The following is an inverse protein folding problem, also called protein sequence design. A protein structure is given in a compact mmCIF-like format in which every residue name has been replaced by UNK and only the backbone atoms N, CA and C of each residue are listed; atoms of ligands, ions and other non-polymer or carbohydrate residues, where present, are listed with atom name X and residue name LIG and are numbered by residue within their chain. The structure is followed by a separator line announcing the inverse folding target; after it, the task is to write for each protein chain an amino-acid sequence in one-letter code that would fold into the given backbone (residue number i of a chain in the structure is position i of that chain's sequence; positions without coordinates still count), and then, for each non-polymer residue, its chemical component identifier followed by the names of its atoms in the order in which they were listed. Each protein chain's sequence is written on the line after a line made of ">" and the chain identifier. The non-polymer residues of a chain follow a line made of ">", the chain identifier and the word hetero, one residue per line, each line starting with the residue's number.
data_IF_608812729025
#
_entry.id   IF_608812729025
#
_cell.length_a   1.000
_cell.length_b   1.000
_cell.length_c   1.000
_cell.angle_alpha   90.00
_cell.angle_beta   90.00
_cell.angle_gamma   90.00
#
_symmetry.space_group_name_H-M   'P 1'
#
loop_
_entity.id
_entity.type
_entity.pdbx_description
1 polymer ?
#
# COMPACT_ATOMS: atom_id res chain seq x y z
N UNK A 1 -6.45 -13.14 14.48
CA UNK A 1 -6.10 -13.94 14.06
C UNK A 1 -5.23 -14.90 14.70
N UNK A 2 -5.03 -16.19 14.38
CA UNK A 2 -3.56 -16.46 14.28
C UNK A 2 -2.34 -16.28 13.46
N UNK A 3 -1.36 -15.94 13.86
CA UNK A 3 0.17 -15.66 13.29
C UNK A 3 1.14 -16.70 13.42
N UNK A 4 2.19 -16.50 12.36
CA UNK A 4 3.43 -17.12 12.77
C UNK A 4 4.19 -16.57 12.28
N UNK A 5 5.93 -16.86 12.83
CA UNK A 5 6.65 -15.90 11.97
C UNK A 5 7.34 -17.63 11.33
N UNK A 6 7.97 -17.44 10.21
CA UNK A 6 8.40 -18.63 8.99
C UNK A 6 9.82 -17.84 8.30
N UNK A 7 10.98 -18.72 9.23
CA UNK A 7 12.16 -18.35 8.74
C UNK A 7 12.67 -19.24 7.52
N UNK A 8 13.15 -18.30 6.29
CA UNK A 8 13.72 -19.12 5.30
C UNK A 8 15.27 -18.39 4.65
N UNK A 9 16.00 -19.15 4.24
CA UNK A 9 17.49 -18.67 3.77
C UNK A 9 16.97 -17.71 2.22
N UNK A 10 17.87 -16.50 1.71
CA UNK A 10 17.67 -16.38 0.55
C UNK A 10 18.09 -16.74 -0.73
N UNK A 11 18.47 -18.62 -0.75
CA UNK A 11 19.33 -19.29 -1.10
C UNK A 11 18.33 -19.63 -1.94
N UNK A 12 19.30 -20.24 -3.34
CA UNK A 12 18.29 -21.37 -4.53
C UNK A 12 17.42 -22.40 -3.90
N UNK A 13 17.99 -22.97 -2.80
CA UNK A 13 17.08 -24.03 -2.03
C UNK A 13 15.52 -23.55 -2.11
N UNK A 14 16.02 -22.58 -1.45
CA UNK A 14 14.64 -21.90 -0.27
C UNK A 14 13.78 -20.95 -1.73
N UNK A 15 14.43 -20.37 -2.72
CA UNK A 15 14.05 -20.10 -3.94
C UNK A 15 14.32 -19.77 -5.15
N UNK A 16 13.95 -20.97 -6.12
CA UNK A 16 14.57 -21.64 -6.91
C UNK A 16 14.88 -21.08 -8.47
N UNK A 17 14.05 -19.62 -8.27
CA UNK A 17 14.05 -18.69 -9.86
C UNK A 17 14.86 -17.31 -8.94
N UNK A 18 15.34 -17.52 -7.13
CA UNK A 18 15.42 -16.33 -6.53
C UNK A 18 14.64 -15.91 -6.28
N UNK A 19 15.38 -14.94 -4.51
CA UNK A 19 14.34 -14.03 -4.17
C UNK A 19 13.63 -13.00 -4.68
N UNK A 20 14.54 -12.14 -5.30
CA UNK A 20 14.42 -10.78 -6.50
C UNK A 20 13.38 -10.65 -7.41
N UNK A 21 13.18 -12.11 -7.97
CA UNK A 21 12.24 -12.06 -8.88
C UNK A 21 11.16 -12.55 -8.39
N UNK A 22 10.66 -12.76 -6.85
CA UNK A 22 9.42 -12.95 -5.80
C UNK A 22 9.16 -12.06 -5.33
N UNK A 23 10.02 -11.15 -4.94
CA UNK A 23 10.02 -9.51 -4.58
C UNK A 23 9.23 -8.57 -5.53
N UNK A 24 9.60 -8.92 -7.13
CA UNK A 24 9.04 -8.23 -8.60
C UNK A 24 7.72 -8.68 -8.38
N UNK A 25 7.10 -9.67 -8.49
CA UNK A 25 6.38 -10.37 -8.58
C UNK A 25 5.21 -9.99 -7.69
N UNK A 26 5.63 -9.59 -6.32
CA UNK A 26 4.79 -9.14 -5.10
C UNK A 26 4.67 -7.33 -5.41
N UNK A 27 5.65 -7.02 -6.06
CA UNK A 27 5.52 -5.66 -6.12
C UNK A 27 4.46 -5.00 -7.17
N UNK A 28 4.76 -6.03 -8.49
CA UNK A 28 4.00 -5.91 -9.96
C UNK A 28 2.46 -6.53 -10.02
N UNK A 29 2.35 -7.54 -9.04
CA UNK A 29 1.01 -8.55 -9.21
C UNK A 29 0.47 -8.78 -8.04
N UNK A 30 0.72 -7.55 -6.68
CA UNK A 30 0.17 -7.94 -5.73
C UNK A 30 0.15 -9.22 -4.37
N UNK A 31 0.70 -9.82 -5.48
CA UNK A 31 0.88 -11.24 -4.46
C UNK A 31 1.93 -12.22 -5.12
N UNK A 32 2.46 -12.85 -4.18
CA UNK A 32 3.42 -13.85 -4.60
C UNK A 32 2.78 -15.48 -4.14
N UNK A 33 2.05 -16.11 -5.04
CA UNK A 33 2.06 -17.63 -4.38
C UNK A 33 3.14 -18.54 -4.10
N UNK A 34 3.16 -19.27 -2.79
CA UNK A 34 4.66 -20.23 -2.92
C UNK A 34 3.87 -21.04 -2.32
N UNK A 35 4.28 -22.59 -2.65
CA UNK A 35 4.36 -24.32 -1.63
C UNK A 35 5.32 -23.96 -0.92
N UNK A 36 5.41 -24.36 0.40
CA UNK A 36 6.47 -24.32 1.20
C UNK A 36 6.37 -25.82 2.24
N UNK A 37 7.19 -26.54 2.23
CA UNK A 37 7.29 -27.85 3.16
C UNK A 37 7.05 -27.32 4.54
N UNK A 38 6.22 -27.55 5.23
CA UNK A 38 6.50 -27.49 6.71
C UNK A 38 7.04 -28.88 7.71
N UNK A 39 7.67 -28.30 8.21
CA UNK A 39 8.38 -29.46 9.11
C UNK A 39 7.08 -29.32 11.03
N UNK A 40 6.73 -30.04 11.24
CA UNK A 40 6.07 -29.86 13.06
C UNK A 40 4.67 -29.60 12.72
N UNK A 41 5.09 -27.93 12.71
CA UNK A 41 3.44 -26.98 13.04
C UNK A 41 2.70 -26.75 11.46
N UNK A 42 1.66 -27.30 11.17
CA UNK A 42 0.88 -26.94 10.40
C UNK A 42 -0.07 -25.70 10.85
N UNK A 43 0.34 -24.62 9.90
CA UNK A 43 -1.34 -23.58 10.23
C UNK A 43 -2.00 -23.93 9.35
N UNK A 44 -3.14 -23.41 9.94
CA UNK A 44 -4.45 -23.43 9.36
C UNK A 44 -4.97 -22.41 8.22
N UNK A 45 -5.72 -22.73 7.19
CA UNK A 45 -5.88 -21.66 6.48
C UNK A 45 -6.09 -20.02 6.88
N UNK A 46 -5.93 -19.28 6.26
CA UNK A 46 -6.08 -17.99 6.81
C UNK A 46 -4.95 -17.70 7.81
N UNK A 47 -4.41 -18.68 8.31
CA UNK A 47 -3.39 -17.64 9.21
C UNK A 47 -2.50 -16.89 8.43
N UNK A 48 -1.83 -15.78 9.53
CA UNK A 48 -1.18 -14.56 9.63
C UNK A 48 0.43 -15.34 9.29
N UNK A 49 1.26 -15.10 7.72
CA UNK A 49 2.62 -15.59 8.09
C UNK A 49 3.42 -14.00 7.93
N UNK A 50 4.40 -14.12 8.81
CA UNK A 50 5.37 -13.03 9.04
C UNK A 50 6.81 -13.92 8.43
N UNK A 51 7.14 -13.54 7.16
CA UNK A 51 8.54 -13.90 6.91
C UNK A 51 9.97 -13.52 7.41
N UNK A 52 10.58 -14.11 8.16
CA UNK A 52 12.05 -13.56 8.69
C UNK A 52 13.16 -13.88 7.25
N UNK A 53 13.87 -13.23 7.03
CA UNK A 53 15.07 -13.44 6.29
C UNK A 53 16.52 -13.70 6.98
N UNK A 54 17.08 -15.04 6.62
CA UNK A 54 18.24 -15.42 7.19
C UNK A 54 19.67 -14.16 6.22
N UNK A 55 20.47 -14.21 6.72
CA UNK A 55 21.27 -14.29 5.93
C UNK A 55 22.29 -15.28 5.40
N UNK A 56 22.65 -14.84 3.67
CA UNK A 56 23.18 -15.24 2.72
C UNK A 56 24.22 -16.73 3.66
N UNK A 57 23.64 -17.86 3.78
CA UNK A 57 24.90 -19.23 4.42
C UNK A 57 24.67 -18.56 5.94
N UNK A 58 23.88 -18.36 6.95
CA UNK A 58 23.91 -17.54 7.89
C UNK A 58 24.45 -16.51 8.42
N UNK A 59 25.15 -15.94 7.39
CA UNK A 59 26.10 -14.69 7.47
C UNK A 59 25.27 -13.01 6.84
N UNK A 60 25.42 -12.56 8.13
CA UNK A 60 24.53 -11.27 7.15
C UNK A 60 23.03 -11.17 8.42
N UNK A 61 22.32 -9.47 8.62
CA UNK A 61 21.60 -9.24 9.18
C UNK A 61 20.21 -9.98 9.14
N UNK A 62 19.72 -10.36 10.23
CA UNK A 62 18.12 -11.31 10.01
C UNK A 62 17.44 -10.01 10.20
N UNK A 63 16.09 -10.14 9.63
CA UNK A 63 15.06 -9.18 10.18
C UNK A 63 13.75 -9.63 9.36
N UNK A 64 12.39 -9.11 10.19
CA UNK A 64 11.06 -9.31 9.03
C UNK A 64 11.36 -9.06 7.94
N UNK A 65 10.85 -9.39 6.75
CA UNK A 65 11.33 -9.33 5.44
C UNK A 65 10.21 -9.49 4.85
N UNK A 66 8.86 -9.68 5.19
CA UNK A 66 7.79 -10.12 4.43
C UNK A 66 6.04 -10.31 5.02
N UNK A 67 4.98 -9.84 4.33
CA UNK A 67 4.01 -10.20 5.16
C UNK A 67 3.38 -11.35 4.26
N UNK A 68 2.37 -12.21 4.60
CA UNK A 68 1.20 -12.99 3.90
C UNK A 68 0.33 -13.82 4.41
N UNK A 69 -0.40 -14.47 4.20
CA UNK A 69 -1.61 -15.34 4.72
C UNK A 69 -1.45 -17.30 3.87
N UNK A 70 -1.75 -17.79 4.61
CA UNK A 70 -1.94 -19.23 4.23
C UNK A 70 -3.35 -19.24 3.80
N UNK A 71 -2.89 -19.69 2.50
CA UNK A 71 -3.88 -19.96 1.17
C UNK A 71 -4.71 -21.15 2.01
N UNK A 72 -6.37 -21.83 1.25
CA UNK A 72 -6.98 -22.43 1.38
C UNK A 72 -6.43 -24.05 1.34
N UNK A 73 -6.63 -25.16 2.28
CA UNK A 73 -5.69 -25.73 2.76
C UNK A 73 -5.62 -26.97 1.69
N UNK A 74 -4.01 -27.24 1.72
CA UNK A 74 -3.49 -28.28 1.01
C UNK A 74 -4.38 -29.92 1.63
N UNK A 75 -4.56 -30.55 1.14
CA UNK A 75 -5.79 -31.99 2.15
C UNK A 75 -4.99 -32.59 2.79
N UNK A 76 -3.70 -32.42 2.99
CA UNK A 76 -2.96 -33.58 3.89
C UNK A 76 -2.11 -32.90 5.04
N UNK A 77 -1.88 -33.62 5.95
CA UNK A 77 -1.24 -32.64 7.25
C UNK A 77 0.35 -32.74 6.95
N UNK A 78 1.02 -33.52 6.11
CA UNK A 78 2.12 -33.88 5.32
C UNK A 78 2.34 -32.63 3.90
N UNK A 79 1.06 -32.15 3.25
CA UNK A 79 1.03 -31.08 2.15
C UNK A 79 1.95 -30.39 2.24
N UNK A 80 3.00 -29.69 1.65
CA UNK A 80 3.18 -28.22 1.60
C UNK A 80 2.41 -27.17 1.91
N UNK A 81 2.28 -26.64 2.81
CA UNK A 81 1.68 -24.95 2.77
C UNK A 81 1.71 -24.00 2.05
N UNK A 82 0.41 -23.42 1.31
CA UNK A 82 0.59 -22.83 0.34
C UNK A 82 0.42 -21.45 1.32
N UNK A 83 1.33 -20.41 0.71
CA UNK A 83 1.17 -19.02 1.51
C UNK A 83 1.21 -18.25 0.08
N UNK A 84 0.37 -17.39 0.44
CA UNK A 84 0.31 -16.05 -0.28
C UNK A 84 1.14 -14.92 0.08
N UNK A 85 2.18 -14.55 -0.35
CA UNK A 85 2.55 -13.48 0.04
C UNK A 85 2.48 -12.44 -0.72
N UNK A 86 1.99 -11.05 0.08
CA UNK A 86 1.37 -10.00 -0.14
C UNK A 86 2.41 -8.54 -0.02
N UNK A 87 3.47 -8.96 1.02
CA UNK A 87 4.53 -8.08 0.40
C UNK A 87 5.97 -8.85 0.79
N UNK A 88 6.56 -8.65 0.46
CA UNK A 88 8.04 -9.07 0.29
C UNK A 88 9.28 -7.56 0.14
N UNK A 89 10.30 -7.43 0.83
CA UNK A 89 10.95 -6.44 1.13
C UNK A 89 12.39 -6.52 0.29
N UNK A 90 12.78 -5.96 -0.23
CA UNK A 90 14.30 -6.13 -1.24
C UNK A 90 15.29 -6.82 -0.09
N UNK A 91 16.17 -7.72 -0.50
CA UNK A 91 17.80 -7.90 0.13
C UNK A 91 17.95 -6.79 0.90
N UNK A 92 18.52 -6.70 2.35
CA UNK A 92 19.09 -5.70 2.75
C UNK A 92 18.40 -4.58 3.20
N UNK A 93 16.90 -4.64 3.44
CA UNK A 93 15.70 -4.05 3.63
C UNK A 93 15.10 -4.67 4.52
N UNK A 94 14.99 -5.37 5.29
CA UNK A 94 14.21 -6.18 6.28
C UNK A 94 14.31 -5.56 7.52
N UNK A 95 12.96 -5.53 8.43
CA UNK A 95 13.00 -4.79 9.48
C UNK A 95 13.89 -5.52 10.50
N UNK A 96 15.18 -5.05 10.84
CA UNK A 96 15.70 -5.93 11.91
C UNK A 96 16.20 -6.42 12.51
N UNK A 97 16.02 -7.55 13.07
CA UNK A 97 16.11 -8.04 14.09
C UNK A 97 16.14 -7.49 15.49
N UNK A 98 17.55 -6.72 16.04
CA UNK A 98 16.89 -5.90 17.12
C UNK A 98 15.82 -4.81 17.61
N UNK A 99 15.02 -4.93 16.21
CA UNK A 99 14.04 -3.83 16.64
C UNK A 99 12.56 -4.73 17.24
N UNK A 100 12.87 -5.79 16.98
CA UNK A 100 11.81 -7.44 17.48
C UNK A 100 11.92 -7.42 19.21
N UNK A 101 13.27 -7.47 19.24
CA UNK A 101 13.36 -8.08 20.54
C UNK A 101 13.14 -7.45 21.84
N UNK A 102 12.27 -6.63 21.66
CA UNK A 102 11.27 -5.75 22.96
C UNK A 102 9.46 -6.49 22.65
N UNK A 103 9.28 -7.31 21.39
CA UNK A 103 8.03 -7.76 21.01
C UNK A 103 8.30 -9.29 21.10
N UNK A 104 9.39 -9.49 20.21
CA UNK A 104 9.10 -11.09 19.85
C UNK A 104 10.48 -11.77 21.02
N UNK A 105 10.00 -12.96 21.52
CA UNK A 105 11.09 -13.52 22.34
C UNK A 105 12.10 -13.59 21.48
N UNK A 106 12.45 -14.32 20.49
CA UNK A 106 13.32 -14.45 19.97
C UNK A 106 12.52 -14.77 18.44
N UNK A 107 13.28 -14.85 17.38
CA UNK A 107 13.13 -15.38 16.06
C UNK A 107 13.57 -16.55 15.67
N UNK A 108 12.67 -17.26 14.22
CA UNK A 108 12.80 -18.75 14.18
C UNK A 108 14.07 -19.14 13.72
N UNK A 109 14.48 -20.14 14.01
CA UNK A 109 15.86 -20.41 12.75
C UNK A 109 15.84 -20.61 12.07
N UNK A 110 16.31 -20.68 10.74
CA UNK A 110 16.12 -21.46 9.10
C UNK A 110 15.14 -22.63 9.21
N UNK A 111 14.33 -22.68 8.75
CA UNK A 111 13.37 -23.70 8.66
C UNK A 111 12.25 -24.12 9.93
N UNK A 112 12.42 -23.13 11.08
CA UNK A 112 11.41 -23.10 11.55
C UNK A 112 10.13 -22.18 12.14
N UNK A 113 9.43 -22.59 12.28
CA UNK A 113 7.91 -21.96 12.31
C UNK A 113 7.79 -22.07 13.95
N UNK A 114 7.24 -20.60 14.42
CA UNK A 114 6.84 -19.96 15.37
C UNK A 114 5.59 -19.29 15.69
N UNK A 115 4.78 -20.13 16.88
CA UNK A 115 3.17 -19.03 16.98
C UNK A 115 3.88 -17.79 17.33
N UNK A 116 3.44 -16.72 16.90
CA UNK A 116 3.45 -15.37 17.60
C UNK A 116 2.44 -15.28 18.48
N UNK A 117 2.51 -15.14 19.84
CA UNK A 117 1.52 -14.65 20.83
C UNK A 117 0.45 -14.12 20.49
N UNK A 118 -0.93 -13.79 20.62
CA UNK A 118 -1.67 -13.01 20.09
C UNK A 118 -1.53 -11.68 20.66
N UNK A 119 -0.71 -11.41 21.80
CA UNK A 119 -0.69 -9.86 22.68
C UNK A 119 0.31 -9.44 22.05
N UNK A 120 1.49 -10.27 21.21
CA UNK A 120 2.33 -9.50 20.35
C UNK A 120 2.09 -8.66 19.58
N UNK A 121 1.08 -9.48 18.59
CA UNK A 121 0.62 -9.12 17.33
C UNK A 121 0.39 -7.64 16.88
N UNK A 122 -0.40 -6.85 18.01
CA UNK A 122 -0.29 -5.24 17.43
C UNK A 122 0.71 -4.56 17.66
N UNK A 123 1.63 -5.14 18.50
CA UNK A 123 3.00 -4.41 18.52
C UNK A 123 3.69 -4.30 17.67
N UNK A 124 3.93 -5.60 17.09
CA UNK A 124 4.47 -5.78 15.99
C UNK A 124 4.07 -5.27 14.20
N UNK A 125 2.55 -5.30 14.50
CA UNK A 125 1.95 -4.29 13.59
C UNK A 125 2.27 -3.34 13.39
N UNK A 126 2.32 -2.43 14.85
CA UNK A 126 2.55 -0.88 14.82
C UNK A 126 4.39 -0.75 14.10
N UNK A 127 5.03 -1.81 14.75
CA UNK A 127 6.45 -1.56 14.21
C UNK A 127 6.43 -1.75 12.69
N UNK A 128 6.05 -2.81 12.53
CA UNK A 128 6.10 -2.74 10.75
C UNK A 128 5.74 -1.68 9.68
N UNK A 129 4.45 -1.38 10.53
CA UNK A 129 3.54 0.00 9.63
C UNK A 129 4.51 1.56 9.56
N UNK A 130 5.06 1.53 10.70
CA UNK A 130 6.04 2.66 10.99
C UNK A 130 7.58 2.55 10.51
N UNK A 131 7.96 0.95 10.11
CA UNK A 131 9.50 0.98 9.06
C UNK A 131 8.98 1.34 8.02
N UNK A 132 7.49 0.86 7.41
CA UNK A 132 7.10 0.96 5.92
C UNK A 132 6.86 2.19 5.63
N UNK A 133 5.99 2.89 6.65
CA UNK A 133 4.92 4.18 6.36
C UNK A 133 5.87 5.45 5.71
N UNK A 134 7.58 5.52 5.53
CA UNK A 134 7.76 6.75 4.72
C UNK A 134 7.55 6.54 3.14
N UNK A 135 6.19 7.27 2.70
CA UNK A 135 6.05 7.71 1.32
C UNK A 135 4.73 6.58 0.65
N UNK A 136 3.90 5.66 1.34
CA UNK A 136 2.68 4.67 1.20
C UNK A 136 1.45 5.76 0.77
N UNK A 137 0.79 5.12 0.27
CA UNK A 137 -0.40 6.07 -0.29
C UNK A 137 -1.55 5.87 1.38
N UNK A 138 -1.81 6.71 1.94
CA UNK A 138 -2.72 6.57 2.97
C UNK A 138 -3.77 6.04 3.13
N UNK A 139 -4.32 5.95 2.33
CA UNK A 139 -5.23 5.13 1.42
C UNK A 139 -5.38 3.83 1.71
N UNK A 140 -4.24 3.36 1.30
CA UNK A 140 -3.48 1.87 0.76
C UNK A 140 -2.81 1.20 1.83
N UNK A 141 -3.49 0.66 3.37
CA UNK A 141 -2.77 0.35 4.34
C UNK A 141 -2.13 -0.55 3.95
N UNK A 142 -0.58 -1.01 4.68
CA UNK A 142 0.67 -1.74 4.47
C UNK A 142 0.06 -3.33 4.44
N UNK A 143 0.42 -4.29 3.92
CA UNK A 143 0.05 -5.67 4.25
C UNK A 143 0.59 -5.86 5.24
N UNK A 144 0.06 -6.50 6.44
CA UNK A 144 -0.04 -6.96 7.76
C UNK A 144 -0.37 -5.46 8.99
N UNK A 145 -0.44 -4.37 8.49
CA UNK A 145 -1.10 -3.58 9.29
C UNK A 145 -2.70 -3.82 10.18
N UNK A 146 -2.98 -4.35 9.35
CA UNK A 146 -4.33 -5.18 9.51
C UNK A 146 -4.91 -6.79 9.75
N UNK A 147 -5.99 -6.80 9.96
CA UNK A 147 -6.39 -8.27 10.42
C UNK A 147 -6.40 -8.90 8.77
N UNK A 148 -6.22 -9.58 8.29
CA UNK A 148 -6.14 -10.39 7.26
C UNK A 148 -7.90 -11.09 6.89
N UNK A 149 -8.66 -11.07 8.06
CA UNK A 149 -9.89 -11.05 7.74
C UNK A 149 -10.76 -9.99 8.06
N UNK A 150 -10.23 -8.75 7.80
CA UNK A 150 -10.80 -7.57 7.75
C UNK A 150 -10.14 -7.04 6.41
N UNK A 151 -9.42 -7.78 5.48
CA UNK A 151 -9.14 -7.44 4.21
C UNK A 151 -9.65 -8.28 3.54
N UNK A 152 -10.34 -7.39 2.12
CA UNK A 152 -10.36 -8.24 1.09
C UNK A 152 -9.50 -7.87 -0.23
N UNK A 153 -9.06 -8.72 -0.76
CA UNK A 153 -8.04 -8.57 -1.98
C UNK A 153 -8.75 -8.25 -3.37
N UNK A 154 -9.07 -7.18 -3.98
CA UNK A 154 -9.72 -6.52 -5.32
C UNK A 154 -8.55 -6.80 -6.00
N UNK A 155 -8.82 -7.50 -7.22
CA UNK A 155 -7.98 -7.62 -8.57
C UNK A 155 -8.06 -5.56 -8.99
N UNK A 156 -7.42 -5.13 -8.98
CA UNK A 156 -6.98 -3.77 -9.15
C UNK A 156 -6.57 -4.03 -10.45
N UNK A 157 -6.86 -3.40 -11.47
CA UNK A 157 -6.50 -2.80 -12.97
C UNK A 157 -4.71 -2.04 -12.61
N UNK A 158 -3.66 -2.63 -13.39
CA UNK A 158 -2.23 -2.27 -13.08
C UNK A 158 -1.99 -0.86 -13.84
N UNK A 159 -2.74 -0.82 -14.85
CA UNK A 159 -2.87 0.82 -16.14
C UNK A 159 -3.41 1.99 -14.47
N UNK A 160 -4.42 1.72 -13.56
CA UNK A 160 -4.66 2.74 -13.23
C UNK A 160 -3.32 2.84 -12.06
N UNK A 161 -2.90 1.60 -11.21
CA UNK A 161 -2.42 1.49 -10.14
C UNK A 161 -0.71 1.40 -9.99
N UNK A 162 -0.04 1.54 -11.06
CA UNK A 162 1.24 1.25 -11.52
C UNK A 162 2.22 1.71 -10.67
N UNK A 163 2.52 1.06 -9.03
CA UNK A 163 3.57 2.49 -8.29
C UNK A 163 4.69 2.72 -8.68
N UNK A 164 5.67 1.90 -9.62
CA UNK A 164 6.94 2.30 -10.51
C UNK A 164 6.68 3.36 -11.59
N UNK A 165 5.84 3.51 -12.47
CA UNK A 165 5.09 4.47 -13.31
C UNK A 165 5.00 5.63 -12.24
N UNK A 166 3.90 5.85 -11.45
CA UNK A 166 3.70 6.71 -10.44
C UNK A 166 4.67 7.35 -9.74
N UNK A 167 6.13 6.94 -9.22
CA UNK A 167 6.85 6.91 -8.62
C UNK A 167 7.87 7.94 -9.82
N UNK A 168 8.03 7.15 -10.95
CA UNK A 168 9.10 8.05 -11.81
C UNK A 168 8.05 9.76 -12.52
N UNK A 169 6.50 9.12 -12.70
CA UNK A 169 6.12 10.64 -13.15
C UNK A 169 6.17 11.64 -11.73
N UNK A 170 6.39 11.55 -10.64
CA UNK A 170 6.27 12.39 -9.20
C UNK A 170 7.83 12.60 -9.20
N UNK A 171 8.58 11.83 -9.23
CA UNK A 171 10.09 12.08 -9.68
C UNK A 171 10.63 12.92 -10.62
N UNK A 172 9.61 12.88 -11.92
CA UNK A 172 10.04 14.03 -12.84
C UNK A 172 9.22 15.38 -12.82
N UNK A 173 7.76 14.76 -12.62
CA UNK A 173 7.02 16.59 -12.38
C UNK A 173 7.11 17.11 -11.04
N UNK A 174 7.30 16.58 -9.97
CA UNK A 174 6.93 16.64 -8.37
C UNK A 174 5.40 16.26 -8.33
N UNK A 175 5.39 16.84 -7.14
CA UNK A 175 3.86 16.73 -6.16
C UNK A 175 3.17 18.13 -6.58
N UNK A 176 2.90 18.49 -7.90
CA UNK A 176 2.35 19.53 -8.06
C UNK A 176 1.09 19.62 -8.84
N UNK A 177 -0.44 19.49 -8.54
CA UNK A 177 -1.61 19.41 -9.55
C UNK A 177 -1.59 20.05 -10.40
N UNK A 178 -1.17 19.47 -12.26
CA UNK A 178 -1.43 19.80 -13.57
C UNK A 178 -2.06 20.74 -13.72
N UNK A 179 -3.49 20.25 -13.02
CA UNK A 179 -4.99 21.30 -13.14
C UNK A 179 -4.87 22.41 -12.37
N UNK A 180 -4.89 21.97 -11.33
CA UNK A 180 -6.04 23.36 -9.73
C UNK A 180 -4.04 23.73 -9.37
N UNK A 181 -3.01 23.24 -9.62
CA UNK A 181 -1.97 23.84 -8.77
C UNK A 181 -1.88 23.66 -7.38
N UNK A 182 -2.38 22.67 -7.15
CA UNK A 182 -2.38 22.42 -5.53
C UNK A 182 -1.12 21.65 -5.09
N UNK A 183 -0.08 22.06 -4.19
CA UNK A 183 0.48 21.62 -3.77
C UNK A 183 0.71 21.25 -2.14
N UNK A 184 -0.10 19.54 -2.07
CA UNK A 184 -0.32 18.89 -1.07
C UNK A 184 0.23 19.91 0.12
N UNK A 185 1.83 19.70 -0.07
CA UNK A 185 2.28 19.96 1.20
C UNK A 185 2.48 21.19 1.96
N UNK A 186 2.51 21.94 0.55
CA UNK A 186 2.08 23.88 1.01
C UNK A 186 0.90 23.94 2.08
N UNK A 187 -0.07 22.95 1.39
CA UNK A 187 -1.65 23.48 1.45
C UNK A 187 -1.74 22.73 2.80
N UNK A 188 -1.51 21.80 3.10
CA UNK A 188 -1.87 20.93 4.42
C UNK A 188 -0.50 20.34 5.66
N UNK A 189 0.54 20.68 5.03
CA UNK A 189 1.53 20.08 5.90
C UNK A 189 2.32 18.74 5.38
N UNK A 190 3.67 18.86 5.82
CA UNK A 190 4.95 17.82 5.66
C UNK A 190 3.91 16.32 5.62
N UNK A 191 4.46 15.65 4.83
CA UNK A 191 4.14 14.04 4.62
C UNK A 191 2.38 13.75 3.89
N UNK A 192 2.21 15.24 3.17
CA UNK A 192 1.10 15.16 2.19
C UNK A 192 1.11 14.90 0.93
N UNK A 193 2.68 14.98 0.62
CA UNK A 193 2.65 14.64 -0.91
C UNK A 193 2.55 13.31 -1.37
N UNK A 194 2.39 12.34 -0.68
CA UNK A 194 1.94 10.95 -1.01
C UNK A 194 0.47 11.10 -1.53
N UNK A 195 -0.28 11.96 -1.29
CA UNK A 195 -1.81 12.20 -1.66
C UNK A 195 -1.77 12.31 -2.87
N UNK A 196 -1.31 13.00 -3.68
CA UNK A 196 -0.67 13.17 -5.24
C UNK A 196 -1.08 11.64 -6.28
N UNK A 197 -2.11 11.95 -7.16
CA UNK A 197 -2.16 10.48 -7.46
C UNK A 197 -1.87 10.98 -9.34
N UNK A 198 -1.33 10.02 -9.91
CA UNK A 198 -1.34 9.83 -11.03
C UNK A 198 -2.15 9.62 -12.07
N UNK A 199 -2.60 10.23 -12.86
CA UNK A 199 -3.85 10.61 -14.34
C UNK A 199 -2.96 9.78 -15.55
N UNK A 200 -3.87 8.96 -16.64
CA UNK A 200 -3.16 8.62 -17.81
C UNK A 200 -3.80 9.39 -18.45
N UNK A 201 -2.74 9.96 -19.58
CA UNK A 201 -3.14 10.84 -20.70
C UNK A 201 -3.65 10.76 -21.62
N UNK A 202 -2.70 9.11 -22.02
CA UNK A 202 -3.57 8.13 -23.07
C UNK A 202 -3.92 6.93 -22.45
N UNK A 203 -5.88 7.11 -23.12
CA UNK A 203 -6.94 5.85 -22.12
C UNK A 203 -6.24 4.82 -22.66
N UNK A 204 -6.47 3.78 -21.65
CA UNK A 204 -6.19 2.43 -21.77
C UNK A 204 -5.37 1.88 -22.95
N UNK A 205 -4.51 1.95 -22.88
CA UNK A 205 -3.65 0.67 -24.37
C UNK A 205 -4.32 -0.60 -24.53
N UNK A 206 -4.64 -0.45 -25.78
CA UNK A 206 -4.89 -2.38 -26.02
C UNK A 206 -3.32 -3.37 -26.06
N UNK A 207 -3.23 -4.50 -24.85
CA UNK A 207 -2.38 -4.88 -24.34
C UNK A 207 -2.01 -5.58 -25.74
N UNK A 208 -2.73 -6.02 -26.46
CA UNK A 208 -2.33 -6.51 -27.76
C UNK A 208 -1.52 -6.19 -29.05
N UNK A 209 -1.40 -4.60 -28.42
CA UNK A 209 -0.18 -3.27 -29.44
C UNK A 209 0.56 -3.44 -29.15
N UNK A 210 1.09 -4.11 -27.90
CA UNK A 210 2.72 -3.96 -27.50
C UNK A 210 2.96 -2.46 -26.99
N UNK A 211 1.92 -1.79 -26.24
CA UNK A 211 2.18 -0.51 -25.83
C UNK A 211 3.09 -1.20 -24.12
N UNK A 212 3.95 0.70 -24.53
CA UNK A 212 4.71 0.05 -23.14
C UNK A 212 4.38 1.87 -22.61
N UNK A 213 3.55 1.61 -21.19
CA UNK A 213 3.67 3.03 -20.37
C UNK A 213 4.76 4.00 -20.36
N UNK A 214 4.98 5.01 -20.82
CA UNK A 214 6.04 6.01 -20.17
C UNK A 214 5.76 7.21 -19.11
N UNK A 215 6.18 6.60 -18.49
CA UNK A 215 6.03 7.66 -17.12
C UNK A 215 6.56 9.16 -17.17
N UNK A 216 6.50 9.40 -18.31
CA UNK A 216 7.19 11.35 -18.12
C UNK A 216 5.94 11.60 -19.20
N UNK A 217 5.70 10.94 -20.78
CA UNK A 217 4.82 11.44 -21.48
C UNK A 217 3.48 11.34 -20.88
N UNK A 218 3.20 9.74 -20.69
CA UNK A 218 1.78 9.18 -20.54
C UNK A 218 0.89 9.05 -19.50
N UNK A 219 1.58 10.04 -18.15
CA UNK A 219 0.92 10.26 -17.01
C UNK A 219 0.79 12.01 -16.54
N UNK A 220 0.22 12.36 -15.99
CA UNK A 220 0.73 13.67 -14.75
C UNK A 220 0.06 13.55 -13.56
N UNK A 221 0.85 14.55 -12.87
CA UNK A 221 0.22 14.24 -11.38
C UNK A 221 -1.26 15.25 -11.03
N UNK A 222 -2.57 14.82 -10.57
CA UNK A 222 -2.94 15.26 -10.27
C UNK A 222 -3.46 15.38 -8.61
N UNK A 223 -4.13 16.38 -8.40
CA UNK A 223 -4.88 15.79 -6.77
C UNK A 223 -6.11 15.01 -6.52
N UNK A 224 -6.19 14.21 -5.79
CA UNK A 224 -7.81 13.51 -5.71
C UNK A 224 -8.62 13.84 -6.36
N UNK A 225 -8.91 15.45 -5.86
CA UNK A 225 -10.47 15.89 -6.43
C UNK A 225 -10.21 16.24 -7.74
N UNK A 226 -9.33 16.78 -8.49
CA UNK A 226 -8.99 17.04 -9.74
C UNK A 226 -8.92 15.36 -10.73
N UNK A 227 -8.32 14.83 -9.98
CA UNK A 227 -8.40 13.08 -10.40
C UNK A 227 -9.31 12.84 -10.76
N UNK A 228 -10.62 12.80 -9.81
CA UNK A 228 -11.58 12.00 -9.79
C UNK A 228 -12.76 13.00 -10.94
N UNK A 229 -12.67 13.99 -10.66
CA UNK A 229 -13.32 14.96 -11.94
C UNK A 229 -12.65 14.31 -13.56
N UNK A 230 -11.42 14.36 -13.37
CA UNK A 230 -10.97 13.81 -15.02
C UNK A 230 -12.12 12.33 -14.89
N UNK A 231 -12.03 11.28 -14.51
CA UNK A 231 -12.48 10.08 -14.44
C UNK A 231 -13.99 10.32 -14.84
N UNK A 232 -14.68 11.51 -13.84
CA UNK A 232 -16.26 11.56 -14.81
C UNK A 232 -16.50 11.67 -16.05
N UNK A 233 -15.54 11.95 -16.86
CA UNK A 233 -15.47 11.91 -18.75
C UNK A 233 -15.40 9.95 -18.98
N UNK A 234 -14.78 9.38 -18.48
CA UNK A 234 -14.80 7.64 -18.84
C UNK A 234 -16.15 7.74 -19.27
N UNK A 235 -15.90 6.98 -20.79
CA UNK A 235 -14.72 6.17 -20.86
C UNK A 235 -13.76 7.02 -21.57
N UNK A 236 -13.90 8.05 -22.04
CA UNK A 236 -12.33 9.01 -22.47
C UNK A 236 -12.53 9.84 -21.08
N UNK A 237 -11.40 10.30 -20.34
CA UNK A 237 -11.17 10.95 -19.00
C UNK A 237 -10.72 12.08 -19.71
N UNK A 238 -11.15 13.23 -18.56
CA UNK A 238 -10.99 14.50 -19.39
C UNK A 238 -9.35 15.08 -18.98
N UNK A 239 -8.73 15.80 -20.07
CA UNK A 239 -7.82 16.26 -20.05
C UNK A 239 -7.16 17.19 -19.00
N UNK A 240 -6.18 17.49 -18.63
CA UNK A 240 -6.13 18.48 -17.53
C UNK A 240 -6.27 19.90 -18.20
N UNK A 241 -6.40 20.06 -19.35
CA UNK A 241 -6.86 21.40 -19.76
C UNK A 241 -8.28 21.58 -19.80
N UNK A 242 -9.06 20.40 -19.93
CA UNK A 242 -10.32 20.43 -20.26
C UNK A 242 -10.45 20.58 -18.52
N UNK A 243 -9.73 20.21 -17.12
CA UNK A 243 -10.52 20.49 -15.91
C UNK A 243 -10.09 21.80 -15.74
N UNK A 244 -9.01 22.04 -16.36
CA UNK A 244 -8.63 23.85 -16.00
C UNK A 244 -9.87 24.83 -16.22
N UNK A 245 -10.64 24.15 -17.48
CA UNK A 245 -11.72 24.97 -18.69
C UNK A 245 -12.98 24.93 -17.07
N UNK A 246 -13.06 23.70 -16.90
CA UNK A 246 -14.32 23.64 -15.90
C UNK A 246 -13.61 24.33 -14.24
N UNK A 247 -12.55 24.17 -13.82
CA UNK A 247 -12.13 25.33 -13.19
C UNK A 247 -12.59 26.42 -13.06
N UNK A 248 -12.07 27.00 -14.41
CA UNK A 248 -12.32 28.62 -14.49
C UNK A 248 -14.13 28.88 -15.07
N UNK A 249 -14.49 27.97 -15.03
CA UNK A 249 -16.34 28.53 -15.38
C UNK A 249 -16.77 28.17 -14.51
N UNK A 250 -16.40 27.85 -13.70
CA UNK A 250 -17.58 27.71 -12.17
C UNK A 250 -17.35 28.96 -11.53
N UNK A 251 -18.69 29.46 -11.56
CA UNK A 251 -19.33 30.26 -10.70
C UNK A 251 -18.39 30.60 -9.26
N UNK A 252 -18.24 31.71 -8.57
CA UNK A 252 -17.64 31.57 -7.38
C UNK A 252 -18.63 31.35 -6.59
N UNK A 253 -18.68 31.00 -5.07
CA UNK A 253 -19.67 30.67 -3.85
C UNK A 253 -20.59 32.05 -3.77
N UNK A 254 -20.54 33.23 -4.57
CA UNK A 254 -21.28 34.15 -4.58
C UNK A 254 -22.20 34.49 -5.91
N UNK A 255 -22.17 33.49 -6.85
CA UNK A 255 -22.67 33.10 -8.22
C UNK A 255 -22.39 34.10 -8.89
N UNK A 256 -20.96 34.61 -9.48
CA UNK A 256 -20.46 35.65 -10.13
C UNK A 256 -19.56 34.97 -11.36
N UNK A 257 -19.49 35.14 -12.68
CA UNK A 257 -18.62 34.71 -13.34
C UNK A 257 -17.04 35.93 -13.12
N UNK A 258 -16.09 35.49 -12.56
CA UNK A 258 -15.33 36.26 -12.96
C UNK A 258 -13.51 35.92 -12.48
N UNK A 259 -12.97 35.24 -13.42
CA UNK A 259 -11.04 36.07 -12.91
C UNK A 259 -10.56 34.98 -11.67
N UNK A 260 -9.77 34.11 -11.87
CA UNK A 260 -8.55 33.76 -11.80
C UNK A 260 -8.03 34.20 -10.26
N UNK A 261 -8.45 32.83 -9.15
CA UNK A 261 -7.89 33.80 -7.81
C UNK A 261 -8.73 32.57 -7.10
N UNK A 262 -7.96 31.25 -7.13
CA UNK A 262 -8.19 30.08 -5.82
C UNK A 262 -9.50 30.58 -5.16
N UNK A 263 -10.14 29.81 -5.73
CA UNK A 263 -11.80 28.70 -5.11
C UNK A 263 -11.56 28.09 -4.59
N UNK A 264 -11.07 28.67 -2.79
CA UNK A 264 -10.88 27.82 -1.63
C UNK A 264 -12.14 27.71 -1.37
N UNK A 265 -13.13 26.75 -1.65
CA UNK A 265 -13.85 26.49 -1.15
C UNK A 265 -13.13 26.24 0.63
N UNK A 266 -13.68 27.03 1.57
CA UNK A 266 -13.64 27.37 2.77
C UNK A 266 -14.44 26.28 3.69
N UNK A 267 -13.24 25.32 4.25
CA UNK A 267 -14.13 24.49 5.31
C UNK A 267 -13.87 25.55 6.11
N UNK A 268 -15.79 25.58 6.85
CA UNK A 268 -15.08 25.84 8.33
C UNK A 268 -15.07 25.32 8.95
N UNK A 269 -14.26 26.14 9.87
CA UNK A 269 -13.41 25.57 11.19
C UNK A 269 -14.80 25.03 12.11
N UNK A 270 -14.75 23.58 12.57
CA UNK A 270 -16.16 23.18 13.43
C UNK A 270 -16.28 24.05 14.72
N UNK A 271 -17.35 24.80 14.55
CA UNK A 271 -17.38 25.38 16.21
C UNK A 271 -17.44 24.84 16.96
N UNK A 272 -17.19 25.23 18.26
CA UNK A 272 -17.47 24.55 19.45
C UNK A 272 -18.90 24.04 19.50
N UNK A 273 -20.05 24.16 19.44
CA UNK A 273 -21.52 23.73 18.93
C UNK A 273 -21.53 23.09 18.08
N UNK A 274 -20.98 23.10 17.06
CA UNK A 274 -20.72 21.27 16.31
C UNK A 274 -20.22 20.63 16.75
N UNK A 275 -18.89 20.92 17.26
CA UNK A 275 -18.25 19.89 18.45
C UNK A 275 -18.94 19.30 19.19
N UNK A 276 -20.15 19.92 20.19
CA UNK A 276 -20.27 19.20 21.06
C UNK A 276 -21.38 18.14 21.15
N UNK A 277 -22.44 18.69 19.16
CA UNK A 277 -22.88 18.24 18.59
C UNK A 277 -22.95 16.91 18.26
N UNK A 278 -20.77 16.72 17.67
CA UNK A 278 -20.80 15.29 17.50
C UNK A 278 -20.55 14.36 18.60
N UNK A 279 -19.89 15.11 19.80
CA UNK A 279 -19.70 14.37 21.33
C UNK A 279 -21.04 13.85 21.67
N UNK A 280 -21.87 14.56 21.62
CA UNK A 280 -23.38 13.82 22.00
C UNK A 280 -23.63 12.89 20.93
N UNK A 281 -23.42 12.86 19.47
CA UNK A 281 -23.75 11.60 18.45
C UNK A 281 -23.14 10.89 18.98
N UNK A 282 -21.96 11.41 19.27
CA UNK A 282 -20.61 9.98 19.56
C UNK A 282 -21.34 8.89 20.97
N UNK A 283 -21.97 9.82 22.10
CA UNK A 283 -22.24 9.21 23.00
C UNK A 283 -23.70 8.87 22.68
N UNK A 284 -24.46 8.88 22.07
CA UNK A 284 -25.57 8.17 21.55
C UNK A 284 -25.36 6.87 20.98
N UNK A 285 -24.47 7.25 20.46
CA UNK A 285 -23.97 5.90 19.43
C UNK A 285 -23.00 4.64 20.49
N UNK A 286 -22.75 4.63 21.97
CA UNK A 286 -22.36 3.92 22.85
C UNK A 286 -20.92 4.20 21.80
N UNK A 287 -20.32 5.06 21.49
CA UNK A 287 -18.90 4.64 21.15
C UNK A 287 -18.02 5.76 21.88
N UNK A 288 -16.91 5.11 22.71
CA UNK A 288 -16.43 6.10 23.95
C UNK A 288 -15.37 6.44 22.81
#
# INVERSE_FOLDING_TARGET
>A
MPSVLLTWAADRESWPDGYGPAVGAVAGGGSFRRSIPLTGFQPASGTEVWLVLGGISGQGPRGLAGHGVVAAPSGRDTDPVIVDFDLLLPLGEQLPESHLADILPALPLPGEVLPIPAAAVPALRRLWSGYLGAGADPLSPVPGTLDPGAVGLRPVNDYEHDAEARRLCLAFFGTVCAACGLVPAQRYGPGTEALMQVHHLVPGPDPAAGYVLDPVSDLVPLCPTCHAVAHTGVPVPFTPAEVRGMLASAPDAAGRAGQSGAGVVLGSVVTAAQQQALEDAARLRGLR
#
